data_IF_898618484232
#
_entry.id   IF_898618484232
#
_cell.length_a   1.000
_cell.length_b   1.000
_cell.length_c   1.000
_cell.angle_alpha   90.00
_cell.angle_beta   90.00
_cell.angle_gamma   90.00
#
_symmetry.space_group_name_H-M   'P 1'
#
loop_
_entity.id
_entity.type
_entity.pdbx_description
1 polymer ?
#
# COMPACT_ATOMS: atom_id res chain seq x y z
N UNK A 1 13.01 2.36 -8.88
CA UNK A 1 11.55 2.20 -10.09
C UNK A 1 11.76 0.67 -10.28
N UNK A 2 10.08 -0.08 -10.53
CA UNK A 2 10.37 -1.40 -10.49
C UNK A 2 9.32 -1.33 -11.82
N UNK A 3 8.93 -2.43 -12.71
CA UNK A 3 8.59 -2.84 -13.82
C UNK A 3 6.96 -2.72 -13.35
N UNK A 4 6.11 -2.19 -14.26
CA UNK A 4 4.78 -1.53 -14.07
C UNK A 4 4.12 -3.31 -13.67
N UNK A 5 3.35 -3.38 -12.67
CA UNK A 5 2.51 -4.72 -12.24
C UNK A 5 1.43 -4.90 -13.12
N UNK A 6 0.79 -3.75 -14.66
CA UNK A 6 -0.12 -4.30 -14.85
C UNK A 6 0.26 -4.31 -15.92
N UNK A 7 -0.19 -5.51 -16.92
CA UNK A 7 0.46 -6.08 -18.42
C UNK A 7 -0.02 -4.78 -19.27
N UNK A 8 -0.91 -4.05 -19.16
CA UNK A 8 -1.35 -2.60 -19.78
C UNK A 8 -0.48 -1.66 -19.74
N UNK A 9 0.49 -1.65 -18.92
CA UNK A 9 1.12 -0.35 -18.42
C UNK A 9 3.08 -1.04 -18.80
N UNK A 10 3.10 -1.92 -18.65
CA UNK A 10 4.32 -2.91 -18.46
C UNK A 10 5.51 -2.39 -19.51
N UNK A 11 4.88 -2.46 -21.00
CA UNK A 11 5.54 -2.18 -22.04
C UNK A 11 6.15 -0.74 -21.93
N UNK A 12 5.59 0.54 -21.67
CA UNK A 12 5.86 1.43 -22.36
C UNK A 12 5.81 2.69 -20.14
N UNK A 13 5.94 1.85 -19.40
CA UNK A 13 5.47 2.80 -18.03
C UNK A 13 6.44 1.87 -16.66
N UNK A 14 7.07 2.63 -15.85
CA UNK A 14 7.59 1.88 -14.70
C UNK A 14 6.97 2.69 -13.73
N UNK A 15 6.71 1.55 -12.96
CA UNK A 15 6.35 2.18 -11.54
C UNK A 15 7.44 3.04 -10.44
N UNK A 16 7.38 4.08 -9.91
CA UNK A 16 7.84 4.67 -8.86
C UNK A 16 7.27 4.82 -7.58
N UNK A 17 8.00 4.49 -6.43
CA UNK A 17 7.70 4.48 -5.11
C UNK A 17 9.23 4.83 -4.08
N UNK A 18 8.60 5.45 -3.66
CA UNK A 18 10.45 5.99 -2.50
C UNK A 18 10.65 5.30 -2.13
N UNK A 19 10.93 4.96 -0.77
CA UNK A 19 11.53 3.84 0.22
C UNK A 19 11.00 4.05 1.57
N UNK A 20 10.88 2.78 2.16
CA UNK A 20 9.96 2.78 3.32
C UNK A 20 11.24 1.48 3.83
N UNK A 21 11.38 1.73 5.15
CA UNK A 21 12.63 0.62 5.79
C UNK A 21 11.47 -0.18 6.40
N UNK A 22 11.76 -1.19 6.37
CA UNK A 22 11.21 -2.74 7.86
C UNK A 22 11.33 -4.41 7.08
N UNK A 23 10.95 -5.16 8.32
CA UNK A 23 11.37 -6.19 8.12
C UNK A 23 10.31 -6.71 6.61
N UNK A 24 9.12 -6.52 6.15
CA UNK A 24 8.73 -6.36 5.36
C UNK A 24 8.47 -5.38 4.01
N UNK A 25 8.28 -5.74 2.41
CA UNK A 25 8.64 -4.77 1.70
C UNK A 25 7.17 -4.25 1.80
N UNK A 26 6.98 -3.36 2.47
CA UNK A 26 5.43 -2.50 2.82
C UNK A 26 5.65 -1.00 2.01
N UNK A 27 4.33 -1.17 1.31
CA UNK A 27 4.21 0.15 0.83
C UNK A 27 3.04 1.11 1.60
N UNK A 28 2.81 1.87 1.50
CA UNK A 28 2.17 3.17 2.32
C UNK A 28 1.47 4.24 1.38
N UNK A 29 0.29 3.88 1.60
CA UNK A 29 -0.72 5.32 0.86
C UNK A 29 -1.47 5.60 2.07
N UNK A 30 -1.36 7.18 2.02
CA UNK A 30 -2.16 8.25 2.88
C UNK A 30 -2.97 9.21 2.50
N UNK A 31 -3.72 10.04 3.15
CA UNK A 31 -4.41 10.94 2.87
C UNK A 31 -5.48 11.52 4.21
N UNK A 32 -6.35 12.21 3.42
CA UNK A 32 -7.20 13.27 3.91
C UNK A 32 -8.46 12.83 3.28
N UNK A 33 -9.54 12.89 4.04
CA UNK A 33 -10.77 12.70 3.31
C UNK A 33 -11.99 13.38 4.14
N UNK A 34 -12.80 14.15 3.95
CA UNK A 34 -14.40 14.90 4.53
C UNK A 34 -15.15 13.53 4.29
N UNK A 35 -15.86 12.96 5.71
CA UNK A 35 -17.06 12.58 5.69
C UNK A 35 -18.09 13.10 5.24
N UNK A 36 -19.25 12.41 4.29
CA UNK A 36 -20.53 13.16 4.04
C UNK A 36 -21.32 11.92 4.74
N UNK A 37 -22.07 12.38 5.22
CA UNK A 37 -23.32 11.23 6.09
C UNK A 37 -22.88 10.14 6.76
N UNK A 38 -21.93 10.49 7.45
CA UNK A 38 -21.04 9.61 8.25
C UNK A 38 -20.12 8.33 7.60
N UNK A 39 -19.99 8.70 6.18
CA UNK A 39 -19.21 7.52 5.37
C UNK A 39 -18.52 8.57 4.29
N UNK A 40 -17.15 7.96 3.98
CA UNK A 40 -16.52 8.19 2.61
C UNK A 40 -16.11 7.14 1.84
N UNK A 41 -15.71 7.28 0.60
CA UNK A 41 -14.97 6.36 -0.43
C UNK A 41 -13.45 6.91 -0.50
N UNK A 42 -12.29 6.23 -0.58
CA UNK A 42 -11.39 6.60 -0.87
C UNK A 42 -11.02 5.52 -2.32
N UNK A 43 -10.59 6.03 -3.41
CA UNK A 43 -10.18 5.36 -4.13
C UNK A 43 -8.65 5.11 -4.00
N UNK A 44 -7.86 4.14 -4.20
CA UNK A 44 -6.19 4.56 -3.70
C UNK A 44 -5.45 4.83 -4.63
N UNK A 45 -6.17 3.67 -6.11
CA UNK A 45 -5.16 4.11 -7.45
C UNK A 45 -5.25 5.75 -7.55
N UNK A 46 -6.50 5.72 -7.46
CA UNK A 46 -6.78 7.17 -8.10
C UNK A 46 -5.85 8.64 -7.06
N UNK A 47 -6.01 8.62 -6.28
CA UNK A 47 -5.32 9.45 -4.78
C UNK A 47 -3.86 9.50 -4.98
N UNK A 48 -3.21 8.38 -5.27
CA UNK A 48 -1.90 7.92 -5.26
C UNK A 48 -1.32 8.11 -6.89
N UNK A 49 -2.12 8.71 -7.97
CA UNK A 49 -1.53 8.62 -9.37
C UNK A 49 -1.93 7.93 -10.33
N UNK A 50 -1.88 6.30 -9.22
CA UNK A 50 -1.90 5.60 -10.11
C UNK A 50 -3.08 4.54 -11.42
N UNK A 51 -2.85 3.79 -12.09
CA UNK A 51 -4.04 3.24 -13.26
C UNK A 51 -4.67 2.69 -12.17
N UNK A 52 -5.66 2.80 -12.69
CA UNK A 52 -6.92 1.43 -11.42
C UNK A 52 -6.20 -0.28 -11.93
N UNK A 53 -6.46 -0.75 -11.06
CA UNK A 53 -5.70 -1.98 -10.31
C UNK A 53 -4.47 -2.37 -10.18
N UNK A 54 -3.66 -1.00 -9.91
CA UNK A 54 -1.96 -1.20 -9.37
C UNK A 54 -1.81 -1.57 -7.86
N UNK A 55 -3.07 -0.69 -7.33
CA UNK A 55 -2.80 -1.32 -6.03
C UNK A 55 -3.30 -2.47 -5.50
N UNK A 56 -4.19 -3.21 -6.36
CA UNK A 56 -4.52 -4.98 -6.19
C UNK A 56 -3.45 -5.70 -6.05
N UNK A 57 -2.89 -5.17 -7.67
CA UNK A 57 -1.92 -5.83 -8.39
C UNK A 57 -0.46 -5.84 -7.59
N UNK A 58 -0.07 -4.92 -6.86
CA UNK A 58 1.08 -4.71 -6.19
C UNK A 58 0.81 -5.05 -4.70
N UNK A 59 0.31 -5.12 -4.03
CA UNK A 59 -0.50 -4.83 -1.93
C UNK A 59 -0.96 -6.27 -2.09
N UNK A 60 -0.81 -7.14 -1.00
CA UNK A 60 -1.19 -8.33 -0.30
C UNK A 60 -1.53 -8.13 1.03
N UNK A 61 -1.68 -8.41 1.87
CA UNK A 61 -2.35 -7.95 3.41
C UNK A 61 -2.12 -6.94 3.77
N UNK A 62 -3.30 -6.43 3.55
CA UNK A 62 -3.74 -4.80 3.43
C UNK A 62 -4.02 -4.48 4.93
N UNK A 63 -3.51 -3.70 6.08
CA UNK A 63 -4.26 -2.76 6.58
C UNK A 63 -4.72 -1.45 6.29
N UNK A 64 -5.61 -0.99 7.22
CA UNK A 64 -5.79 0.65 7.20
C UNK A 64 -5.87 1.27 8.66
N UNK A 65 -5.25 1.95 8.56
CA UNK A 65 -5.80 2.65 10.00
C UNK A 65 -6.44 4.30 9.43
N UNK A 66 -6.73 5.03 10.44
CA UNK A 66 -8.01 5.61 10.55
C UNK A 66 -8.15 6.56 11.51
N UNK A 67 -7.92 7.91 11.61
CA UNK A 67 -8.04 8.90 12.42
C UNK A 67 -8.51 9.94 11.96
N UNK A 68 -10.44 10.56 12.85
CA UNK A 68 -10.73 11.61 13.27
C UNK A 68 -10.07 12.35 13.72
N UNK A 69 -9.00 13.80 12.95
CA UNK A 69 -8.92 14.94 12.90
C UNK A 69 -9.22 16.26 13.44
N UNK A 70 -10.78 16.21 13.24
CA UNK A 70 -11.28 17.69 13.59
C UNK A 70 -12.18 17.03 14.64
N UNK A 71 -12.71 16.05 14.78
CA UNK A 71 -14.04 16.12 15.48
C UNK A 71 -13.33 14.14 16.78
N UNK A 72 -14.35 13.90 17.57
CA UNK A 72 -14.16 13.06 18.55
C UNK A 72 -15.23 12.06 17.97
N UNK A 73 -15.81 11.78 16.83
CA UNK A 73 -16.37 10.59 16.26
C UNK A 73 -15.77 9.69 16.35
N UNK A 74 -15.70 8.58 17.05
CA UNK A 74 -15.39 7.44 16.42
C UNK A 74 -15.54 6.67 14.77
N UNK A 75 -14.24 6.38 13.78
CA UNK A 75 -14.66 5.71 12.63
C UNK A 75 -13.40 4.75 12.68
N UNK A 76 -14.17 3.85 11.66
CA UNK A 76 -13.40 2.71 11.13
C UNK A 76 -12.96 2.97 9.96
N UNK A 77 -12.41 1.89 9.41
CA UNK A 77 -12.06 2.24 7.75
C UNK A 77 -12.10 0.27 7.43
N UNK A 78 -12.20 0.38 6.46
CA UNK A 78 -11.89 -1.18 6.07
C UNK A 78 -11.40 -1.10 4.49
N UNK A 79 -10.43 -2.15 4.13
CA UNK A 79 -9.94 -2.00 2.07
C UNK A 79 -10.77 -3.45 1.43
N UNK A 80 -11.52 -2.89 0.85
CA UNK A 80 -11.64 -3.90 -0.54
C UNK A 80 -11.16 -3.75 -2.04
N UNK A 81 -10.39 -4.78 -2.46
CA UNK A 81 -10.04 -4.50 -4.13
C UNK A 81 -8.97 -3.20 -3.61
N UNK A 82 -9.25 -1.68 -4.16
CA UNK A 82 -8.76 -0.72 -4.17
C UNK A 82 -9.50 0.25 -3.70
N UNK A 83 -10.03 -0.20 -2.91
CA UNK A 83 -11.38 0.94 -2.27
C UNK A 83 -11.02 0.72 -0.71
N UNK A 84 -10.88 2.19 0.04
CA UNK A 84 -11.09 2.28 0.87
C UNK A 84 -12.35 2.85 1.18
N UNK A 85 -12.84 2.32 2.71
CA UNK A 85 -14.29 2.46 3.27
C UNK A 85 -14.02 3.05 4.48
N UNK A 86 -14.63 4.41 4.60
CA UNK A 86 -14.47 4.84 6.22
C UNK A 86 -15.36 5.31 6.99
N UNK A 87 -16.53 4.55 7.76
CA UNK A 87 -17.35 4.81 8.58
C UNK A 87 -17.61 5.47 9.89
N UNK A 88 -18.22 6.53 10.10
CA UNK A 88 -18.28 7.02 11.43
C UNK A 88 -19.16 6.53 12.24
N UNK A 89 -19.14 6.57 13.27
CA UNK A 89 -19.99 5.78 14.78
C UNK A 89 -21.43 6.84 14.28
N UNK A 90 -21.20 7.95 14.20
CA UNK A 90 -22.00 9.00 13.99
C UNK A 90 -22.54 8.77 12.44
N UNK A 91 -24.09 8.55 12.31
CA UNK A 91 -24.15 8.63 10.98
C UNK A 91 -24.69 9.93 10.43
N UNK A 92 -24.31 11.17 11.00
CA UNK A 92 -24.39 12.42 10.42
C UNK A 92 -23.31 13.58 10.81
N UNK A 93 -21.93 12.65 10.91
CA UNK A 93 -21.00 13.23 10.60
C UNK A 93 -20.14 13.30 9.83
N UNK A 94 -19.42 14.70 9.88
CA UNK A 94 -18.85 15.32 8.21
C UNK A 94 -17.34 15.85 8.93
N UNK A 95 -16.99 14.87 9.50
CA UNK A 95 -15.50 15.36 10.24
C UNK A 95 -14.36 14.64 8.97
N UNK A 96 -13.57 15.52 9.31
CA UNK A 96 -12.39 14.92 8.20
C UNK A 96 -11.11 14.00 8.76
N UNK A 97 -10.77 12.72 8.45
CA UNK A 97 -10.27 11.93 8.67
C UNK A 97 -9.07 11.84 7.89
N UNK A 98 -7.96 11.19 8.64
CA UNK A 98 -6.99 11.01 7.66
C UNK A 98 -6.74 9.28 7.86
N UNK A 99 -6.03 8.92 6.68
CA UNK A 99 -5.58 7.63 6.62
C UNK A 99 -4.91 7.18 6.20
N UNK A 100 -4.68 6.01 6.71
CA UNK A 100 -3.65 5.39 5.83
C UNK A 100 -3.63 3.94 5.82
N UNK A 101 -2.98 3.26 4.32
CA UNK A 101 -3.26 1.96 4.19
C UNK A 101 -2.15 1.75 3.74
N UNK A 102 -1.37 0.29 4.61
CA UNK A 102 -0.16 -0.17 3.86
C UNK A 102 -0.37 -1.64 3.65
N UNK A 103 0.52 -2.00 2.04
CA UNK A 103 -0.11 -3.62 1.85
C UNK A 103 1.73 -4.03 1.79
N UNK A 104 1.70 -5.26 1.53
CA UNK A 104 3.09 -6.01 1.53
C UNK A 104 3.29 -5.91 0.32
N UNK A 105 4.16 -5.46 -0.37
CA UNK A 105 4.34 -5.76 -1.79
C UNK A 105 4.25 -7.08 -2.08
N UNK A 106 4.20 -7.53 -3.48
CA UNK A 106 3.36 -9.06 -3.96
C UNK A 106 4.08 -9.02 -5.61
N UNK A 107 4.53 -8.12 -6.51
CA UNK A 107 4.41 -8.37 -8.26
C UNK A 107 5.72 -8.96 -8.04
N UNK A 108 5.74 -9.69 -9.35
CA UNK A 108 7.10 -10.12 -9.75
C UNK A 108 8.30 -10.40 -8.99
N UNK A 109 8.53 -8.90 -9.49
CA UNK A 109 10.27 -9.12 -8.89
C UNK A 109 10.84 -9.43 -7.24
N UNK A 110 8.84 -9.47 -6.55
CA UNK A 110 9.37 -9.79 -5.69
C UNK A 110 9.37 -11.14 -5.28
N UNK A 111 9.10 -11.70 -6.18
CA UNK A 111 9.30 -13.75 -6.45
C UNK A 111 10.36 -14.05 -6.82
N UNK A 112 11.10 -13.29 -7.18
CA UNK A 112 12.04 -13.80 -8.30
C UNK A 112 13.74 -12.52 -7.71
N UNK A 113 13.61 -12.21 -7.00
CA UNK A 113 14.67 -11.32 -6.75
C UNK A 113 15.77 -12.89 -5.44
N UNK A 114 17.17 -12.37 -5.01
CA UNK A 114 17.59 -13.04 -4.44
C UNK A 114 17.84 -13.22 -2.75
N UNK A 115 16.75 -11.85 -2.45
CA UNK A 115 16.36 -11.43 -0.75
C UNK A 115 15.15 -11.56 -0.75
N UNK A 116 14.74 -12.52 -1.42
CA UNK A 116 13.21 -12.61 -1.11
C UNK A 116 12.91 -14.43 -1.53
N UNK A 117 12.07 -14.99 -0.48
CA UNK A 117 11.53 -16.26 -1.01
C UNK A 117 10.73 -16.75 -1.65
N UNK A 118 10.72 -18.01 -1.95
CA UNK A 118 9.70 -17.93 -2.99
C UNK A 118 8.06 -17.57 -3.12
N UNK A 119 7.64 -17.21 -1.70
CA UNK A 119 6.22 -16.48 -1.26
C UNK A 119 6.40 -14.82 -2.21
N UNK A 120 7.57 -14.55 -2.44
CA UNK A 120 7.99 -12.58 -2.25
C UNK A 120 8.25 -12.00 -1.11
N UNK A 121 7.63 -12.83 0.00
CA UNK A 121 8.50 -12.28 1.79
C UNK A 121 10.03 -11.92 1.61
N UNK A 122 10.48 -11.10 2.27
CA UNK A 122 11.53 -10.65 2.50
C UNK A 122 12.22 -11.53 3.44
N UNK A 123 13.08 -12.18 3.41
CA UNK A 123 14.79 -12.89 4.28
C UNK A 123 15.00 -12.01 4.98
N UNK A 124 14.40 -12.00 6.08
CA UNK A 124 15.07 -10.87 7.16
C UNK A 124 16.43 -10.88 7.82
N UNK A 125 16.63 -12.19 7.80
CA UNK A 125 17.95 -12.64 8.34
C UNK A 125 18.58 -13.57 7.17
N UNK A 126 19.24 -12.90 6.09
CA UNK A 126 19.65 -13.93 5.20
C UNK A 126 20.78 -14.54 5.56
N UNK A 127 21.54 -15.90 5.60
CA UNK A 127 22.81 -16.46 5.69
C UNK A 127 23.95 -15.78 4.98
N UNK A 128 24.81 -15.13 5.37
CA UNK A 128 26.21 -14.22 4.84
C UNK A 128 26.81 -15.29 4.12
N UNK A 129 26.92 -15.40 3.09
CA UNK A 129 27.22 -16.48 2.09
C UNK A 129 28.89 -15.62 1.84
N UNK A 130 30.61 -16.06 2.13
CA UNK A 130 31.35 -15.57 1.94
C UNK A 130 31.75 -15.07 0.48
N UNK A 131 31.85 -14.33 -0.05
CA UNK A 131 32.21 -13.61 -2.05
C UNK A 131 31.19 -13.50 -2.68
N UNK A 132 30.29 -13.32 -1.98
CA UNK A 132 28.47 -12.64 -2.40
C UNK A 132 28.84 -11.13 -1.76
N UNK A 133 28.16 -10.22 -3.48
CA UNK A 133 27.93 -8.80 -3.15
C UNK A 133 27.04 -8.84 -2.46
N UNK A 134 26.66 -8.20 -1.62
CA UNK A 134 24.73 -7.68 -0.99
C UNK A 134 24.40 -6.65 -2.32
N UNK A 135 23.14 -6.97 -2.61
CA UNK A 135 22.40 -6.34 -3.37
C UNK A 135 21.60 -5.46 -2.82
N UNK A 136 21.38 -4.06 -2.93
CA UNK A 136 20.50 -3.54 -2.48
C UNK A 136 18.96 -4.09 -2.11
N UNK A 137 18.36 -4.03 -1.42
CA UNK A 137 16.57 -4.08 -1.51
C UNK A 137 15.79 -3.70 -2.31
N UNK A 138 16.30 -2.46 -2.42
CA UNK A 138 15.43 -1.48 -3.48
C UNK A 138 16.51 -1.05 -4.06
N UNK A 139 15.77 -1.12 -5.86
CA UNK A 139 16.42 -0.43 -6.77
C UNK A 139 16.38 1.46 -7.26
#
# INVERSE_FOLDING_TARGET
RIEHPLDSKKATHKLVHSFIEGPKADLIYRGRVPLVAGSATVDIDSVSTMTDGTFVALCRDVQCFTTNETGWTQVKGSVSGNTLTITAQDSDCTDTISWMVIGERQDKHMKETGWTDADGHVIVEPVIIPDEEEEPPFD
#
